data_IF_233251466576
#
_entry.id   IF_233251466576
#
_cell.length_a   1.000
_cell.length_b   1.000
_cell.length_c   1.000
_cell.angle_alpha   90.00
_cell.angle_beta   90.00
_cell.angle_gamma   90.00
#
_symmetry.space_group_name_H-M   'P 1'
#
loop_
_entity.id
_entity.type
_entity.pdbx_description
1 polymer ?
#
# COMPACT_ATOMS: atom_id res chain seq x y z
N UNK A 1 11.14 1.69 19.57
CA UNK A 1 10.11 1.20 18.90
C UNK A 1 9.31 1.91 18.40
N UNK A 2 9.32 1.96 16.52
CA UNK A 2 8.94 3.12 15.81
C UNK A 2 7.31 3.11 16.13
N UNK A 3 6.76 4.20 16.20
CA UNK A 3 5.42 4.91 16.24
C UNK A 3 4.83 5.28 15.37
N UNK A 4 5.65 4.35 14.41
CA UNK A 4 5.17 4.41 12.29
C UNK A 4 5.89 3.70 11.74
N UNK A 5 5.33 3.03 10.72
CA UNK A 5 5.70 2.34 9.61
C UNK A 5 7.32 2.75 9.24
N UNK A 6 8.34 1.92 9.41
CA UNK A 6 9.92 2.32 8.81
C UNK A 6 9.87 2.84 7.38
N UNK A 7 10.63 3.74 7.27
CA UNK A 7 10.62 4.30 5.91
C UNK A 7 11.71 3.49 5.44
N UNK A 8 11.62 3.09 4.49
CA UNK A 8 12.22 2.62 2.95
C UNK A 8 11.35 1.53 2.32
N UNK A 9 11.72 0.62 1.29
CA UNK A 9 11.15 -0.01 0.17
C UNK A 9 10.73 -1.43 0.73
N UNK A 10 9.57 -1.48 0.63
CA UNK A 10 8.59 -2.75 1.40
C UNK A 10 8.40 -3.56 0.09
N UNK A 11 8.43 -4.92 -0.52
CA UNK A 11 8.61 -5.53 -1.41
C UNK A 11 7.67 -7.00 -0.85
N UNK A 12 6.51 -7.31 -2.08
CA UNK A 12 5.94 -8.26 -2.00
C UNK A 12 6.53 -9.73 -2.02
N UNK A 13 6.00 -10.56 -1.18
CA UNK A 13 6.85 -12.11 -1.52
C UNK A 13 6.92 -12.04 -3.13
N UNK A 14 6.05 -12.11 -4.28
CA UNK A 14 5.78 -12.41 -5.24
C UNK A 14 6.60 -11.29 -6.14
N UNK A 15 7.18 -10.86 -5.73
CA UNK A 15 8.01 -9.00 -6.36
C UNK A 15 7.26 -8.78 -7.47
N UNK A 16 5.85 -8.53 -7.56
CA UNK A 16 5.15 -7.74 -8.33
C UNK A 16 4.84 -6.46 -7.85
N UNK A 17 4.84 -6.15 -6.65
CA UNK A 17 4.40 -4.86 -5.84
C UNK A 17 5.64 -4.20 -4.88
N UNK A 18 6.12 -3.16 -5.07
CA UNK A 18 6.82 -2.80 -3.91
C UNK A 18 5.98 -1.42 -3.34
N UNK A 19 5.86 -1.03 -2.04
CA UNK A 19 5.78 0.32 -1.54
C UNK A 19 6.78 0.93 -0.31
N UNK A 20 7.59 1.99 -1.12
CA UNK A 20 8.48 2.64 -0.83
C UNK A 20 7.54 3.64 0.15
N UNK A 21 7.80 3.69 1.70
CA UNK A 21 7.71 4.59 2.80
C UNK A 21 8.72 5.87 2.69
N UNK A 22 8.62 7.03 2.42
CA UNK A 22 9.47 8.15 2.08
C UNK A 22 9.19 8.80 3.82
N UNK A 23 7.75 9.39 4.18
CA UNK A 23 7.53 9.47 5.55
C UNK A 23 5.77 8.95 6.02
N UNK A 24 6.21 8.70 7.26
CA UNK A 24 4.77 8.33 7.76
C UNK A 24 4.48 9.51 9.06
N UNK A 25 3.31 10.10 8.89
CA UNK A 25 2.92 11.49 9.40
C UNK A 25 1.88 10.80 10.80
N UNK A 26 2.42 11.11 12.21
CA UNK A 26 1.82 10.44 13.20
C UNK A 26 0.47 11.21 13.54
N UNK A 27 0.72 12.34 13.11
CA UNK A 27 -0.95 13.28 13.72
C UNK A 27 -2.04 12.96 12.43
N UNK A 28 -1.96 12.45 11.59
CA UNK A 28 -3.05 12.03 10.77
C UNK A 28 -2.83 10.70 10.03
N UNK A 29 -1.88 10.06 10.35
CA UNK A 29 -1.70 8.47 9.90
C UNK A 29 -1.37 8.74 8.18
N UNK A 30 -1.45 9.75 7.79
CA UNK A 30 -0.96 9.83 6.57
C UNK A 30 0.54 9.28 6.19
N UNK A 31 0.75 8.85 4.86
CA UNK A 31 2.00 7.82 4.12
C UNK A 31 2.26 8.64 3.01
N UNK A 32 3.39 9.34 2.93
CA UNK A 32 3.81 9.66 1.95
C UNK A 32 4.86 8.84 1.15
N UNK A 33 4.72 8.36 0.18
CA UNK A 33 5.61 7.35 -0.40
C UNK A 33 5.74 7.19 -2.08
N UNK A 34 5.78 6.05 -2.48
CA UNK A 34 5.77 5.45 -4.01
C UNK A 34 5.34 4.34 -4.06
N UNK A 35 4.01 4.02 -4.82
CA UNK A 35 3.76 2.69 -4.77
C UNK A 35 3.63 2.36 -6.35
N UNK A 36 4.31 1.13 -6.45
CA UNK A 36 4.74 0.27 -7.72
C UNK A 36 4.15 -0.92 -7.85
N UNK A 37 3.87 -1.27 -9.05
CA UNK A 37 3.46 -2.49 -9.74
C UNK A 37 3.92 -3.18 -10.78
N UNK A 38 3.87 -4.10 -11.32
CA UNK A 38 4.66 -4.68 -12.32
C UNK A 38 3.50 -5.66 -13.27
N UNK A 39 2.77 -6.12 -12.26
CA UNK A 39 1.46 -6.91 -12.49
C UNK A 39 -0.05 -6.22 -12.66
N UNK A 40 -0.43 -5.96 -13.95
CA UNK A 40 -1.58 -5.13 -14.53
C UNK A 40 -1.68 -5.21 -15.87
N UNK A 41 -3.12 -4.87 -16.24
CA UNK A 41 -3.35 -4.88 -17.49
C UNK A 41 -2.80 -3.69 -18.85
N UNK A 42 -2.49 -3.24 -18.08
CA UNK A 42 -1.47 -2.30 -18.43
C UNK A 42 0.35 -2.07 -18.59
N UNK A 43 0.64 -3.40 -17.90
CA UNK A 43 1.90 -3.21 -17.65
C UNK A 43 2.39 -2.61 -16.00
N UNK A 44 3.59 -1.77 -15.99
CA UNK A 44 3.99 -1.32 -14.68
C UNK A 44 3.83 0.18 -14.64
N UNK A 45 3.14 0.42 -13.62
CA UNK A 45 3.04 1.47 -13.19
C UNK A 45 3.01 2.10 -11.62
N UNK A 46 3.38 3.09 -11.14
CA UNK A 46 3.63 3.84 -10.52
C UNK A 46 2.74 5.21 -10.42
N UNK A 47 2.43 5.27 -8.58
CA UNK A 47 1.52 6.36 -8.06
C UNK A 47 2.73 6.97 -7.07
N UNK A 48 2.68 8.40 -6.72
CA UNK A 48 3.71 9.32 -5.63
C UNK A 48 3.13 9.90 -5.00
N UNK A 49 3.41 10.22 -3.76
CA UNK A 49 2.14 11.20 -3.05
C UNK A 49 2.20 10.56 -1.66
N UNK A 50 0.58 11.41 -1.39
CA UNK A 50 0.06 10.49 -0.32
C UNK A 50 -0.39 9.15 -1.02
N UNK A 51 0.35 8.20 -0.64
CA UNK A 51 -0.19 6.62 -1.29
C UNK A 51 -0.45 5.66 -0.16
N UNK A 52 -1.05 5.83 1.18
CA UNK A 52 -1.49 5.09 2.16
C UNK A 52 -1.96 5.95 3.74
N UNK A 53 -2.33 5.09 4.37
CA UNK A 53 -2.39 5.51 5.56
C UNK A 53 -2.35 4.61 6.61
N UNK A 54 -2.20 4.14 8.14
CA UNK A 54 -2.04 4.08 9.18
C UNK A 54 -2.67 4.65 10.37
N UNK A 55 -3.33 3.22 11.53
CA UNK A 55 -3.80 3.99 12.45
C UNK A 55 -3.45 2.64 13.56
N UNK A 56 -3.30 3.13 14.90
CA UNK A 56 -2.95 2.42 15.76
C UNK A 56 -3.73 2.51 16.75
N UNK A 57 -3.51 1.43 17.89
CA UNK A 57 -4.42 1.77 18.98
C UNK A 57 -3.46 1.36 20.43
N UNK A 58 -4.09 1.58 21.45
CA UNK A 58 -3.12 1.92 22.78
C UNK A 58 -2.74 -0.12 22.69
N UNK A 59 -1.42 -0.09 22.48
CA UNK A 59 -1.68 -1.68 22.69
C UNK A 59 -1.35 -2.40 24.95
N UNK A 60 -2.38 -2.72 25.33
CA UNK A 60 -2.76 -3.37 26.25
C UNK A 60 -0.89 -4.21 26.38
N UNK A 61 -0.90 -5.65 25.83
CA UNK A 61 0.19 -5.87 25.85
C UNK A 61 1.89 -5.63 25.94
N UNK A 62 2.02 -3.82 25.52
CA UNK A 62 3.30 -3.25 25.49
C UNK A 62 2.82 -2.29 26.57
N UNK A 63 1.38 -1.96 27.35
CA UNK A 63 1.22 -0.38 28.00
C UNK A 63 1.54 0.88 27.46
N UNK A 64 0.88 0.98 26.23
CA UNK A 64 1.63 1.75 25.68
C UNK A 64 1.10 2.25 23.82
N UNK A 65 0.89 3.29 23.44
CA UNK A 65 0.28 3.54 22.47
C UNK A 65 1.17 3.89 21.23
N UNK A 66 0.85 4.12 20.16
CA UNK A 66 1.51 3.98 19.06
C UNK A 66 2.60 3.30 18.81
N UNK A 67 2.08 2.16 19.02
CA UNK A 67 3.48 1.00 18.14
C UNK A 67 2.51 -0.38 17.80
N UNK A 68 3.16 -0.76 16.78
CA UNK A 68 2.84 -2.13 15.98
C UNK A 68 2.47 -3.26 17.21
N UNK A 69 1.42 -4.62 16.45
CA UNK A 69 1.00 -4.09 15.38
C UNK A 69 -0.08 -3.32 15.03
N UNK A 70 -0.31 -2.71 14.08
CA UNK A 70 -1.54 -1.63 13.95
C UNK A 70 -1.90 -1.60 11.76
N UNK A 71 -3.22 -0.76 11.70
CA UNK A 71 -3.46 -1.12 10.45
C UNK A 71 -3.00 0.13 9.78
N UNK A 72 -2.82 -0.40 8.35
CA UNK A 72 -2.34 -0.13 7.29
C UNK A 72 -3.15 -0.36 5.86
N UNK A 73 -3.12 0.77 5.18
CA UNK A 73 -3.62 0.65 3.69
C UNK A 73 -2.96 1.21 2.64
N UNK A 74 -2.29 1.24 1.82
CA UNK A 74 -1.96 1.42 0.40
C UNK A 74 -2.32 1.32 -0.48
N UNK A 75 -1.54 1.83 -1.79
CA UNK A 75 -1.93 1.80 -3.15
C UNK A 75 -1.57 2.91 -3.88
N UNK A 76 -2.45 2.56 -5.52
CA UNK A 76 -1.91 3.66 -6.43
C UNK A 76 -2.81 3.63 -7.20
N UNK A 77 -3.07 5.10 -8.05
CA UNK A 77 -4.01 5.16 -8.75
C UNK A 77 -3.50 5.52 -9.86
N UNK A 78 -3.70 5.52 -11.63
CA UNK A 78 -3.60 5.97 -12.77
C UNK A 78 -4.36 6.51 -13.43
N UNK A 79 -4.38 7.08 -14.22
CA UNK A 79 -5.22 7.66 -14.91
C UNK A 79 -4.52 8.70 -16.05
N UNK A 80 -3.86 8.26 -17.51
CA UNK A 80 -3.20 8.94 -17.99
C UNK A 80 -4.14 9.96 -18.81
N UNK A 81 -2.99 11.32 -19.18
CA UNK A 81 -3.64 12.20 -20.18
C UNK A 81 -4.24 11.57 -21.42
N UNK A 82 -5.23 12.28 -21.71
CA UNK A 82 -6.18 11.38 -22.87
C UNK A 82 -7.63 10.46 -22.33
N UNK A 83 -7.11 10.22 -20.97
CA UNK A 83 -8.12 9.71 -20.71
C UNK A 83 -8.59 7.71 -21.05
N UNK A 84 -7.16 7.15 -21.57
CA UNK A 84 -7.42 6.03 -22.13
C UNK A 84 -7.78 4.68 -21.28
N UNK A 85 -8.14 5.02 -20.06
CA UNK A 85 -8.15 4.29 -18.92
C UNK A 85 -7.98 4.73 -17.64
N UNK A 86 -8.41 4.45 -16.50
CA UNK A 86 -8.70 4.40 -15.19
C UNK A 86 -8.14 3.04 -14.64
N UNK A 87 -7.17 3.27 -13.42
CA UNK A 87 -6.27 2.03 -12.93
C UNK A 87 -6.16 2.34 -11.17
N UNK A 88 -7.27 1.80 -10.30
CA UNK A 88 -6.99 2.06 -8.99
C UNK A 88 -6.40 0.56 -8.22
N UNK A 89 -5.15 0.23 -7.84
CA UNK A 89 -5.23 -0.80 -6.74
C UNK A 89 -5.09 -0.25 -5.59
N UNK A 90 -5.90 -1.21 -4.36
CA UNK A 90 -5.85 -0.66 -3.06
C UNK A 90 -5.51 -1.92 -2.16
N UNK A 91 -4.53 -1.83 -1.04
CA UNK A 91 -4.30 -2.91 -0.33
C UNK A 91 -4.51 -2.30 1.14
N UNK A 92 -5.37 -2.85 1.42
CA UNK A 92 -5.77 -3.27 3.05
C UNK A 92 -4.92 -4.19 3.82
N UNK A 93 -4.23 -4.21 5.04
CA UNK A 93 -3.75 -4.67 5.74
C UNK A 93 -3.45 -4.54 7.24
N UNK A 94 -2.00 -5.16 7.69
CA UNK A 94 -1.70 -4.46 8.88
C UNK A 94 0.12 -4.76 9.00
N UNK A 95 0.54 -3.78 9.99
CA UNK A 95 2.12 -3.51 10.07
C UNK A 95 2.14 -4.44 10.85
N UNK A 96 3.25 -5.40 11.44
CA UNK A 96 3.52 -6.21 12.24
C UNK A 96 4.73 -6.08 13.03
N UNK A 97 4.63 -6.19 14.24
CA UNK A 97 6.44 -6.03 15.41
C UNK A 97 7.56 -6.25 14.62
N UNK A 98 7.76 -7.31 13.61
CA UNK A 98 8.76 -7.74 12.33
C UNK A 98 8.93 -6.80 11.40
N UNK A 99 8.66 -5.90 12.16
CA UNK A 99 8.28 -4.46 10.80
C UNK A 99 7.73 -4.91 9.28
N UNK A 100 6.86 -5.83 9.25
CA UNK A 100 6.63 -6.71 7.81
C UNK A 100 4.87 -5.95 7.23
N UNK A 101 4.37 -5.96 6.59
CA UNK A 101 3.38 -6.06 6.14
C UNK A 101 2.44 -7.37 5.78
N UNK A 102 1.60 -7.45 6.37
CA UNK A 102 0.58 -8.52 5.70
C UNK A 102 -0.76 -7.46 5.23
N UNK A 103 -0.94 -7.86 4.03
CA UNK A 103 -2.26 -7.14 3.28
C UNK A 103 -2.70 -7.61 2.27
N UNK A 104 -4.18 -7.86 1.73
CA UNK A 104 -5.38 -8.02 0.85
C UNK A 104 -5.23 -7.04 -0.19
N UNK A 105 -5.04 -7.24 -1.22
CA UNK A 105 -5.37 -6.45 -2.48
C UNK A 105 -6.58 -6.79 -3.28
N UNK A 106 -7.03 -5.29 -3.74
CA UNK A 106 -7.88 -5.45 -4.94
C UNK A 106 -7.31 -4.75 -6.20
N UNK A 107 -8.00 -5.04 -7.49
CA UNK A 107 -7.61 -3.74 -8.40
C UNK A 107 -9.09 -3.37 -9.02
N UNK A 108 -9.55 -2.44 -9.56
CA UNK A 108 -9.96 -1.88 -10.49
C UNK A 108 -9.83 -1.35 -11.87
N UNK A 109 -9.92 -1.90 -12.88
CA UNK A 109 -9.75 -1.42 -14.26
C UNK A 109 -10.78 -0.58 -15.08
N UNK A 110 -10.60 0.18 -15.81
CA UNK A 110 -11.71 0.51 -16.97
C UNK A 110 -10.64 1.41 -18.14
N UNK A 111 -10.77 0.32 -19.32
CA UNK A 111 -10.44 1.46 -20.29
C UNK A 111 -11.41 1.89 -21.66
N UNK A 112 -11.10 2.70 -22.11
CA UNK A 112 -12.29 3.79 -23.15
C UNK A 112 -12.83 2.54 -24.01
N UNK A 113 -12.77 1.33 -24.39
CA UNK A 113 -13.69 0.67 -25.03
C UNK A 113 -14.79 -0.13 -24.05
N UNK A 114 -14.64 0.14 -23.23
CA UNK A 114 -15.48 -0.81 -22.32
C UNK A 114 -15.30 -1.65 -21.37
N UNK A 115 -13.70 -1.71 -21.85
CA UNK A 115 -13.54 -3.35 -20.83
C UNK A 115 -13.45 -2.53 -19.44
N UNK A 116 -13.91 -3.56 -18.00
CA UNK A 116 -14.24 -3.20 -17.08
C UNK A 116 -13.65 -4.93 -16.34
N UNK A 117 -12.25 -4.47 -15.31
CA UNK A 117 -11.92 -5.50 -14.72
C UNK A 117 -12.05 -5.44 -13.01
N UNK A 118 -11.86 -5.93 -12.03
CA UNK A 118 -12.26 -5.71 -10.92
C UNK A 118 -11.58 -7.33 -10.27
N UNK A 119 -10.98 -7.27 -9.35
CA UNK A 119 -10.15 -8.52 -9.50
C UNK A 119 -9.58 -8.92 -7.70
N UNK A 120 -9.01 -9.45 -7.32
CA UNK A 120 -7.83 -9.37 -6.27
C UNK A 120 -6.72 -9.45 -6.52
N UNK A 121 -5.85 -9.60 -5.80
CA UNK A 121 -4.21 -9.16 -6.16
C UNK A 121 -3.83 -10.40 -4.71
N UNK A 122 -4.64 -10.91 -4.32
CA UNK A 122 -4.59 -11.60 -3.05
C UNK A 122 -4.00 -11.18 -1.86
N UNK A 123 -3.64 -11.94 -1.00
CA UNK A 123 -2.77 -11.82 0.48
C UNK A 123 -1.65 -11.90 0.40
N UNK A 124 -0.96 -10.59 0.71
CA UNK A 124 0.63 -10.77 0.55
C UNK A 124 1.34 -9.94 1.52
N UNK A 125 2.66 -10.74 1.72
CA UNK A 125 3.83 -10.22 2.66
C UNK A 125 4.17 -9.44 2.24
N UNK A 126 4.86 -8.44 2.61
CA UNK A 126 5.50 -7.01 2.27
C UNK A 126 6.77 -6.94 3.25
N UNK A 127 7.85 -7.35 2.43
CA UNK A 127 9.34 -7.26 3.49
C UNK A 127 10.10 -5.74 3.34
N UNK A 128 10.47 -4.94 4.49
CA UNK A 128 11.49 -4.06 4.21
C UNK A 128 12.69 -4.66 3.83
N UNK A 129 12.86 -4.24 2.35
CA UNK A 129 14.53 -4.42 1.74
C UNK A 129 15.75 -3.33 2.10
#
# INVERSE_FOLDING_TARGET
>A
MANVPLTGTYTSADKNFTFKITSADPSNGVIAGVYTTNYSPIGAFTSEGNVGHYGWVFSKAQGKDGVAPFNISFGGSQRPNQRPYNIVDSWNGAYLTDNTIVAEGTRSFVNSDGVVEVGSLGTLKFALG
#
